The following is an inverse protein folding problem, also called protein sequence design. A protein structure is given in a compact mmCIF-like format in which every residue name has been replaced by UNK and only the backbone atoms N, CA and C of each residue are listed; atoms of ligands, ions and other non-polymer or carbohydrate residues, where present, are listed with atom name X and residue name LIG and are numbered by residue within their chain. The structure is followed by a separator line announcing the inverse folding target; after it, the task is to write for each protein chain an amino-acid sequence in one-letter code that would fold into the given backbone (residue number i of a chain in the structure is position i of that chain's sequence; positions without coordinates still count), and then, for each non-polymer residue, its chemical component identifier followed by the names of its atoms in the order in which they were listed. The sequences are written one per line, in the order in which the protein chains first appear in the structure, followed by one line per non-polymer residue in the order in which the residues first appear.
data_IF_044020611649
#
_entry.id   IF_044020611649
#
_cell.length_a   1.000
_cell.length_b   1.000
_cell.length_c   1.000
_cell.angle_alpha   90.00
_cell.angle_beta   90.00
_cell.angle_gamma   90.00
#
_symmetry.space_group_name_H-M   'P 1'
#
loop_
_entity.id
_entity.type
_entity.pdbx_description
1 polymer ?
#
# COMPACT_ATOMS: atom_id res chain seq x y z
N UNK A 1 17.99 -5.12 -10.08
CA UNK A 1 18.39 -5.03 -8.48
C UNK A 1 17.77 -3.24 -8.87
N UNK A 2 19.63 -2.48 -9.01
CA UNK A 2 19.57 -1.45 -9.67
C UNK A 2 18.23 -0.83 -10.14
N UNK A 3 18.06 -0.95 -11.92
CA UNK A 3 16.88 -0.89 -12.42
C UNK A 3 15.88 -0.59 -12.21
N UNK A 4 15.37 -1.63 -11.07
CA UNK A 4 13.93 -1.69 -10.59
C UNK A 4 13.73 -0.68 -9.29
N UNK A 5 14.92 -0.17 -8.69
CA UNK A 5 14.96 0.85 -7.57
C UNK A 5 15.40 2.20 -8.48
N UNK A 6 15.63 2.38 -9.20
CA UNK A 6 15.58 3.83 -10.32
C UNK A 6 14.21 3.75 -10.88
N UNK A 7 13.94 2.82 -11.34
CA UNK A 7 12.61 2.79 -11.65
C UNK A 7 11.61 3.55 -10.75
N UNK A 8 11.35 2.77 -9.55
CA UNK A 8 10.73 2.86 -8.48
C UNK A 8 10.61 4.72 -7.79
N UNK A 9 11.77 4.85 -7.74
CA UNK A 9 12.39 6.07 -7.26
C UNK A 9 12.10 7.48 -8.05
N UNK A 10 12.24 7.01 -9.72
CA UNK A 10 12.02 8.14 -10.69
C UNK A 10 9.99 8.15 -10.95
N UNK A 11 9.07 6.72 -10.82
CA UNK A 11 7.51 7.19 -10.46
C UNK A 11 7.51 8.09 -9.25
N UNK A 12 8.05 7.86 -7.87
CA UNK A 12 7.51 8.29 -7.02
C UNK A 12 8.10 9.94 -7.46
N UNK A 13 9.42 10.41 -7.24
CA UNK A 13 9.83 11.59 -7.99
C UNK A 13 8.28 12.21 -8.70
N UNK A 14 7.94 11.48 -10.21
CA UNK A 14 6.84 12.08 -10.90
C UNK A 14 5.51 12.53 -10.21
N UNK A 15 5.53 11.47 -9.58
CA UNK A 15 3.57 11.39 -8.37
C UNK A 15 4.28 12.65 -7.40
N UNK A 16 4.95 12.78 -6.64
CA UNK A 16 5.27 13.93 -5.61
C UNK A 16 5.58 15.26 -6.19
N UNK A 17 6.10 15.38 -7.75
CA UNK A 17 6.36 16.99 -8.20
C UNK A 17 5.01 17.02 -9.09
N UNK A 18 4.24 16.37 -9.28
CA UNK A 18 2.59 16.33 -9.78
C UNK A 18 1.69 16.67 -8.72
N UNK A 19 1.88 16.21 -7.97
CA UNK A 19 0.84 16.49 -6.84
C UNK A 19 1.11 16.74 -5.84
N UNK A 20 2.22 17.28 -4.81
CA UNK A 20 2.72 18.53 -3.70
C UNK A 20 2.80 19.43 -4.19
N UNK A 21 3.16 20.27 -5.45
CA UNK A 21 3.34 21.71 -5.68
C UNK A 21 1.82 22.09 -5.64
N UNK A 22 0.98 21.66 -6.16
CA UNK A 22 -0.18 21.73 -6.80
C UNK A 22 -1.18 21.35 -5.15
N UNK A 23 -0.91 20.27 -4.39
CA UNK A 23 -1.72 20.55 -2.84
C UNK A 23 -0.79 21.67 -1.88
N UNK A 24 0.30 21.88 -2.10
CA UNK A 24 0.71 23.16 -1.17
C UNK A 24 0.27 24.17 -1.47
N UNK A 25 0.31 24.90 -2.78
CA UNK A 25 -0.24 25.95 -3.48
C UNK A 25 -1.57 26.22 -3.03
N UNK A 26 -2.61 25.45 -2.93
CA UNK A 26 -3.80 25.06 -2.52
C UNK A 26 -4.09 25.47 -0.84
N UNK A 27 -2.87 25.55 -0.37
CA UNK A 27 -3.15 25.32 1.48
C UNK A 27 -3.84 24.47 1.34
N UNK A 28 -3.95 22.69 0.87
CA UNK A 28 -4.76 21.53 1.39
C UNK A 28 -3.91 20.75 2.01
N UNK A 29 -3.75 21.06 3.43
CA UNK A 29 -3.25 20.47 4.47
C UNK A 29 -3.51 19.07 4.73
N UNK A 30 -4.82 18.76 4.69
CA UNK A 30 -6.01 17.92 4.94
C UNK A 30 -5.30 17.05 3.74
N UNK A 31 -5.43 17.31 2.17
CA UNK A 31 -5.71 16.33 1.57
C UNK A 31 -3.87 16.13 1.37
N UNK A 32 -2.85 17.09 1.33
CA UNK A 32 -1.77 16.46 1.60
C UNK A 32 -1.10 15.64 2.58
N UNK A 33 -2.05 15.65 3.83
CA UNK A 33 -1.75 14.51 4.72
C UNK A 33 -2.42 12.90 4.25
N UNK A 34 -3.53 13.17 3.84
CA UNK A 34 -3.73 11.84 3.14
C UNK A 34 -3.38 11.57 2.31
N UNK A 35 -2.79 12.14 1.68
CA UNK A 35 -2.03 11.79 -0.25
C UNK A 35 -0.41 11.08 0.59
N UNK A 36 0.27 11.64 1.65
CA UNK A 36 1.39 11.53 2.69
C UNK A 36 1.46 10.11 3.72
N UNK A 37 -0.03 9.64 3.84
CA UNK A 37 0.09 8.54 4.74
C UNK A 37 -0.41 7.00 3.45
N UNK A 38 -0.64 7.63 2.29
CA UNK A 38 -0.96 6.51 1.20
C UNK A 38 0.74 6.72 1.00
N UNK A 39 0.55 7.11 0.30
CA UNK A 39 2.16 7.58 -0.10
C UNK A 39 3.54 7.07 0.49
N UNK A 40 3.53 7.12 1.75
CA UNK A 40 4.92 6.56 2.82
C UNK A 40 4.80 4.76 2.28
N UNK A 41 3.66 4.41 3.00
CA UNK A 41 3.39 3.39 3.13
C UNK A 41 3.86 2.39 1.55
N UNK A 42 3.50 2.74 0.43
CA UNK A 42 3.55 2.76 -0.55
C UNK A 42 5.14 2.80 -0.79
N UNK A 43 6.10 3.50 -0.89
CA UNK A 43 7.70 3.43 -0.94
C UNK A 43 7.99 2.67 -0.06
N UNK A 44 7.89 3.05 1.44
CA UNK A 44 8.31 2.01 2.21
C UNK A 44 8.13 -0.08 1.57
N UNK A 45 7.07 -0.50 1.17
CA UNK A 45 7.18 -1.22 0.68
C UNK A 45 7.47 -2.16 -0.61
N UNK A 46 7.65 -0.83 -1.41
CA UNK A 46 7.80 -0.81 -3.03
C UNK A 46 9.67 -1.31 -2.76
N UNK A 47 10.33 0.03 -2.34
CA UNK A 47 11.91 -0.47 -1.34
C UNK A 47 12.45 -2.11 -0.63
N UNK A 48 11.16 -2.16 -0.07
CA UNK A 48 11.48 -3.14 0.69
C UNK A 48 11.27 -4.58 0.58
N UNK A 49 10.13 -4.71 -0.87
CA UNK A 49 10.23 -5.67 -1.66
C UNK A 49 11.28 -5.78 -2.91
N UNK A 50 11.79 -4.53 -3.32
CA UNK A 50 12.97 -4.07 -4.09
C UNK A 50 14.23 -5.06 -3.80
N UNK A 51 14.64 -4.69 -2.25
CA UNK A 51 15.68 -5.38 -1.33
C UNK A 51 15.19 -6.65 -0.68
N UNK A 52 14.06 -7.30 -1.55
CA UNK A 52 14.30 -8.77 -0.44
C UNK A 52 13.87 -8.39 1.03
N UNK A 53 13.39 -7.74 1.47
CA UNK A 53 13.60 -7.34 3.16
C UNK A 53 12.06 -8.67 3.19
N UNK A 54 11.95 -9.44 3.79
CA UNK A 54 10.50 -10.20 4.23
C UNK A 54 9.58 -8.78 5.21
N UNK A 55 9.09 -8.70 5.11
CA UNK A 55 8.10 -7.40 4.64
C UNK A 55 6.32 -8.41 5.60
N UNK A 56 5.92 -8.29 6.04
CA UNK A 56 4.56 -8.94 6.65
C UNK A 56 3.64 -8.64 5.54
N UNK A 57 3.17 -10.15 5.17
CA UNK A 57 2.37 -9.74 3.82
C UNK A 57 1.20 -9.12 4.68
N UNK A 58 0.46 -7.70 3.80
CA UNK A 58 -0.98 -7.39 3.97
C UNK A 58 -1.80 -8.74 4.56
N UNK A 59 -2.08 -9.88 3.38
CA UNK A 59 -2.49 -10.46 2.41
C UNK A 59 -2.98 -11.38 4.31
N UNK A 60 -2.05 -11.65 4.74
CA UNK A 60 -2.11 -12.43 5.99
C UNK A 60 -3.02 -11.31 7.20
N UNK A 61 -2.78 -10.38 7.22
CA UNK A 61 -3.50 -9.61 8.25
C UNK A 61 -5.15 -9.75 7.61
N UNK A 62 -5.41 -9.46 6.25
CA UNK A 62 -7.11 -9.61 5.77
C UNK A 62 -7.29 -11.11 6.08
N UNK A 63 -7.07 -11.58 5.78
CA UNK A 63 -7.02 -13.46 5.88
C UNK A 63 -7.39 -13.53 7.74
N UNK A 64 -6.29 -12.89 8.34
CA UNK A 64 -6.57 -13.26 9.61
C UNK A 64 -8.17 -12.66 10.25
N UNK A 65 -8.59 -11.58 9.64
CA UNK A 65 -9.75 -10.33 9.99
C UNK A 65 -11.01 -11.44 9.13
N UNK A 66 -10.95 -12.06 8.04
CA UNK A 66 -12.25 -12.07 6.94
C UNK A 66 -11.79 -13.94 6.97
N UNK A 67 -10.92 -14.88 7.86
CA UNK A 67 -11.12 -16.24 7.96
C UNK A 67 -12.30 -16.55 8.95
N UNK A 68 -12.50 -15.71 9.97
CA UNK A 68 -13.98 -16.13 11.06
C UNK A 68 -14.94 -15.78 10.13
N UNK A 69 -15.22 -15.44 9.54
CA UNK A 69 -16.47 -14.72 8.26
C UNK A 69 -16.35 -16.00 7.45
N UNK A 70 -15.54 -16.00 7.08
CA UNK A 70 -15.87 -17.36 5.61
C UNK A 70 -16.06 -18.62 6.34
N UNK A 71 -15.33 -18.63 7.78
CA UNK A 71 -15.77 -20.35 8.34
C UNK A 71 -16.91 -20.19 8.82
N UNK A 72 -17.67 -18.77 9.07
CA UNK A 72 -19.18 -18.74 9.62
C UNK A 72 -20.23 -18.88 8.43
N UNK A 73 -19.57 -18.49 7.50
CA UNK A 73 -20.45 -18.61 5.68
C UNK A 73 -20.40 -20.17 5.22
N UNK A 74 -19.37 -20.67 5.80
CA UNK A 74 -18.95 -21.81 5.48
C UNK A 74 -19.77 -23.18 5.76
N UNK A 75 -19.94 -23.09 7.41
CA UNK A 75 -20.70 -23.35 7.88
C UNK A 75 -22.41 -23.03 7.79
N UNK A 76 -22.41 -22.21 7.36
CA UNK A 76 -24.27 -22.10 6.92
C UNK A 76 -24.57 -22.39 5.58
N UNK A 77 -23.74 -22.12 4.96
CA UNK A 77 -23.85 -22.52 3.15
C UNK A 77 -23.72 -24.25 3.37
N UNK A 78 -23.15 -24.51 4.37
CA UNK A 78 -23.22 -26.57 4.02
C UNK A 78 -22.36 -27.18 3.41
N UNK A 79 -21.21 -26.24 2.48
CA UNK A 79 -20.36 -26.47 1.47
C UNK A 79 -18.85 -26.97 2.21
N UNK A 80 -18.88 -28.27 2.38
CA UNK A 80 -17.55 -28.86 2.86
C UNK A 80 -16.95 -29.14 1.37
N UNK A 81 -16.17 -28.28 0.86
CA UNK A 81 -15.00 -28.60 -0.37
C UNK A 81 -13.59 -28.29 -0.08
#
# INVERSE_FOLDING_TARGET
MALTVILITLAYILIIVLEVPRLLAQKKWRELTAFSLLLLPAIVYSYGMAFDVNLPNPTQLIEGIFKPLALQLEKILGTAL
#
